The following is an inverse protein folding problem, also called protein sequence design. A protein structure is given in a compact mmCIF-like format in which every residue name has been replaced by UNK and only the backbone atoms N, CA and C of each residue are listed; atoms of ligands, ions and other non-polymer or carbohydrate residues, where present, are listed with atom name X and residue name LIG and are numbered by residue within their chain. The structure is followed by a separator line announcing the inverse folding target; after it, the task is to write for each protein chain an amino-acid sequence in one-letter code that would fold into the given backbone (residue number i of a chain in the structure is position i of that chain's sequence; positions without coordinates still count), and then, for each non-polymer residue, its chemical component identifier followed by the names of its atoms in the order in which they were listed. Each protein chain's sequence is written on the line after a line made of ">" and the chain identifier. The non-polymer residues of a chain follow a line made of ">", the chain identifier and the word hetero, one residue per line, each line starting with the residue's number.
data_IF_163282317907
#
_entry.id   IF_163282317907
#
_cell.length_a   1.000
_cell.length_b   1.000
_cell.length_c   1.000
_cell.angle_alpha   90.00
_cell.angle_beta   90.00
_cell.angle_gamma   90.00
#
_symmetry.space_group_name_H-M   'P 1'
#
loop_
_entity.id
_entity.type
_entity.pdbx_description
1 polymer ?
#
# COMPACT_ATOMS: atom_id res chain seq x y z
N UNK A 1 -0.85 -28.75 -9.47
CA UNK A 1 0.48 -28.13 -9.65
C UNK A 1 -0.47 -26.37 -9.50
N UNK A 2 -1.66 -26.13 -9.11
CA UNK A 2 -2.51 -24.97 -9.22
C UNK A 2 -2.48 -24.66 -7.80
N UNK A 3 -2.64 -25.85 -6.74
CA UNK A 3 -2.59 -25.21 -5.07
C UNK A 3 -1.32 -24.91 -5.24
N UNK A 4 -0.05 -25.04 -5.28
CA UNK A 4 1.22 -24.17 -4.93
C UNK A 4 1.14 -22.70 -5.61
N UNK A 5 0.79 -22.44 -6.55
CA UNK A 5 0.74 -21.45 -7.50
C UNK A 5 -0.02 -20.10 -6.33
N UNK A 6 -1.49 -20.48 -6.46
CA UNK A 6 -2.11 -20.27 -5.73
C UNK A 6 -1.83 -19.97 -3.93
N UNK A 7 -1.44 -20.54 -3.31
CA UNK A 7 -0.34 -20.11 -1.98
C UNK A 7 1.01 -19.49 -1.91
N UNK A 8 1.87 -19.47 -3.27
CA UNK A 8 2.47 -18.51 -3.53
C UNK A 8 2.19 -16.90 -3.51
N UNK A 9 1.05 -16.67 -4.25
CA UNK A 9 0.20 -15.47 -4.20
C UNK A 9 -0.37 -15.36 -3.19
N UNK A 10 -1.27 -16.01 -2.28
CA UNK A 10 -1.51 -15.72 -1.07
C UNK A 10 -0.49 -15.82 -0.06
N UNK A 11 0.18 -16.07 0.10
CA UNK A 11 1.37 -16.09 1.14
C UNK A 11 2.44 -14.62 0.66
N UNK A 12 2.56 -14.62 -0.48
CA UNK A 12 2.80 -13.10 -0.45
C UNK A 12 1.98 -11.82 -0.13
N UNK A 13 0.73 -12.15 -1.24
CA UNK A 13 -0.17 -11.41 -0.63
C UNK A 13 -0.34 -11.00 1.30
N UNK A 14 -0.07 -12.43 2.10
CA UNK A 14 -0.38 -12.40 3.81
C UNK A 14 0.99 -11.59 4.54
N UNK A 15 1.72 -12.24 3.74
CA UNK A 15 3.41 -11.74 4.30
C UNK A 15 3.60 -10.48 4.04
N UNK A 16 3.26 -9.94 2.69
CA UNK A 16 3.33 -8.69 2.41
C UNK A 16 1.81 -7.26 3.06
N UNK A 17 1.11 -7.73 3.17
CA UNK A 17 -0.44 -7.65 4.33
C UNK A 17 0.55 -7.22 6.04
N UNK A 18 0.63 -8.14 6.05
CA UNK A 18 1.82 -7.91 7.66
C UNK A 18 2.63 -6.98 7.56
N UNK A 19 3.38 -6.64 6.68
CA UNK A 19 4.37 -5.34 6.42
C UNK A 19 3.94 -4.38 6.36
N UNK A 20 2.46 -4.24 5.88
CA UNK A 20 1.52 -3.06 5.36
C UNK A 20 0.97 -2.74 6.57
N UNK A 21 0.62 -3.73 7.31
CA UNK A 21 -0.28 -3.21 8.67
C UNK A 21 0.56 -2.62 9.80
N UNK A 22 2.02 -3.43 9.95
CA UNK A 22 2.76 -2.87 10.48
C UNK A 22 3.06 -1.41 10.10
N UNK A 23 3.28 -0.90 9.23
CA UNK A 23 2.93 0.56 8.59
C UNK A 23 1.98 1.51 9.04
N UNK A 24 1.03 0.95 9.47
CA UNK A 24 -0.17 1.82 9.23
C UNK A 24 -0.29 3.04 10.56
N UNK A 25 0.93 3.08 11.66
CA UNK A 25 0.88 3.76 11.88
C UNK A 25 1.77 3.56 13.69
N UNK A 26 2.89 4.28 13.21
CA UNK A 26 4.51 4.23 13.77
C UNK A 26 4.94 5.78 13.92
N UNK A 27 5.04 6.35 15.26
CA UNK A 27 5.08 7.42 15.07
C UNK A 27 7.25 7.52 14.70
N UNK A 28 7.20 9.03 14.83
CA UNK A 28 8.79 9.37 14.50
C UNK A 28 9.67 8.33 15.20
N UNK A 29 11.24 7.73 14.84
CA UNK A 29 12.16 7.42 15.45
C UNK A 29 12.90 8.62 15.95
N UNK A 30 12.75 7.74 17.35
CA UNK A 30 14.15 8.59 18.11
C UNK A 30 13.42 9.73 19.09
N UNK A 31 12.91 9.28 20.85
CA UNK A 31 13.53 9.19 21.55
C UNK A 31 13.43 8.09 22.70
N UNK A 32 14.05 7.48 23.50
CA UNK A 32 13.52 6.29 24.38
C UNK A 32 11.91 6.95 24.92
N UNK A 33 11.03 6.40 24.92
CA UNK A 33 10.23 6.34 25.91
C UNK A 33 10.50 6.23 26.98
N UNK A 34 10.30 7.39 28.27
CA UNK A 34 10.62 7.20 29.35
C UNK A 34 9.08 6.56 29.97
N UNK A 35 8.95 5.65 30.62
CA UNK A 35 7.97 4.85 31.53
C UNK A 35 6.41 5.64 31.58
N UNK A 36 5.52 6.02 30.87
CA UNK A 36 4.72 6.42 30.74
C UNK A 36 3.74 5.88 31.96
N UNK A 37 3.35 6.75 33.04
CA UNK A 37 2.17 5.82 34.04
C UNK A 37 1.29 5.95 33.24
N UNK A 38 0.47 4.27 33.55
CA UNK A 38 -1.11 4.08 32.98
C UNK A 38 -1.96 5.26 33.04
N UNK A 39 -2.05 5.35 31.99
CA UNK A 39 -3.47 6.64 31.56
C UNK A 39 -3.19 7.39 30.55
N UNK A 40 -1.22 7.69 30.66
CA UNK A 40 -1.52 9.29 29.45
C UNK A 40 -1.81 8.89 28.11
N UNK A 41 -2.07 9.82 27.34
CA UNK A 41 -1.88 9.18 25.66
C UNK A 41 -0.64 9.38 25.11
N UNK A 42 -0.42 8.62 24.12
CA UNK A 42 0.48 8.40 23.34
C UNK A 42 1.01 9.94 22.63
N UNK A 43 2.35 10.09 23.00
CA UNK A 43 2.51 11.62 22.77
C UNK A 43 3.60 11.63 21.14
N UNK A 44 3.07 12.60 20.01
CA UNK A 44 3.85 12.41 18.85
C UNK A 44 5.47 13.10 19.36
N UNK A 45 6.40 12.51 18.63
CA UNK A 45 7.95 13.13 18.77
C UNK A 45 7.50 14.48 18.37
N UNK A 46 7.30 14.93 18.46
CA UNK A 46 7.24 16.44 17.80
C UNK A 46 6.92 17.40 19.05
N UNK A 47 7.63 17.15 20.31
CA UNK A 47 7.85 18.24 21.10
C UNK A 47 8.20 19.28 20.16
N UNK A 48 8.08 20.15 19.63
CA UNK A 48 8.81 21.71 19.90
C UNK A 48 8.32 22.41 18.14
N UNK A 49 8.14 21.73 17.24
CA UNK A 49 7.98 22.46 16.06
C UNK A 49 6.65 22.74 15.58
N UNK A 50 5.87 23.70 15.39
CA UNK A 50 4.24 23.95 14.78
C UNK A 50 4.12 23.32 13.32
N UNK A 51 3.13 23.62 13.00
CA UNK A 51 2.93 23.11 11.32
C UNK A 51 4.06 23.46 10.36
N UNK A 52 4.70 22.60 10.00
CA UNK A 52 5.61 22.62 9.21
C UNK A 52 4.87 22.77 7.30
N UNK A 53 5.25 23.24 6.38
CA UNK A 53 5.31 23.60 5.28
C UNK A 53 5.32 21.69 4.60
N UNK A 54 6.08 21.32 4.98
CA UNK A 54 6.73 19.90 4.63
C UNK A 54 5.58 18.80 4.89
N UNK A 55 4.67 19.09 5.99
CA UNK A 55 3.56 18.43 5.74
C UNK A 55 2.59 18.12 5.22
N UNK A 56 2.29 19.08 4.38
CA UNK A 56 1.65 19.25 3.13
C UNK A 56 2.26 18.89 1.67
N UNK A 57 3.85 18.81 1.61
CA UNK A 57 4.34 18.14 0.81
C UNK A 57 4.21 16.53 0.99
N UNK A 58 4.01 15.81 2.02
CA UNK A 58 3.53 14.77 2.04
C UNK A 58 2.22 14.14 1.22
N UNK A 59 1.58 14.98 1.14
CA UNK A 59 0.07 15.16 0.94
C UNK A 59 0.27 14.71 -0.81
N UNK A 60 1.00 15.70 -1.44
CA UNK A 60 1.27 16.18 -2.84
C UNK A 60 1.92 15.16 -3.07
N UNK A 61 2.65 14.39 -2.79
CA UNK A 61 4.08 12.95 -2.93
C UNK A 61 3.12 11.41 -2.80
N UNK A 62 2.03 12.17 -1.88
CA UNK A 62 1.10 10.80 -1.71
C UNK A 62 0.21 10.64 -2.75
N UNK A 63 -0.47 11.90 -2.84
CA UNK A 63 -1.64 12.22 -4.16
C UNK A 63 -0.95 11.48 -5.84
N UNK A 64 0.31 12.27 -5.43
CA UNK A 64 1.05 11.52 -7.03
C UNK A 64 1.46 10.04 -6.80
N UNK A 65 1.75 9.45 -5.95
CA UNK A 65 2.15 8.06 -5.72
C UNK A 65 0.78 7.08 -6.13
N UNK A 66 -0.56 7.86 -5.75
CA UNK A 66 -1.63 7.16 -6.08
C UNK A 66 -1.71 7.22 -7.65
N UNK A 67 -1.86 8.34 -7.78
CA UNK A 67 -2.46 8.79 -9.40
C UNK A 67 -1.52 7.76 -10.65
N UNK A 68 0.01 7.69 -10.19
CA UNK A 68 0.97 6.58 -10.52
C UNK A 68 0.25 5.76 -10.66
N UNK A 69 0.33 5.35 -9.29
CA UNK A 69 -0.12 3.42 -9.09
C UNK A 69 -1.28 3.03 -9.44
N UNK A 70 -2.52 3.74 -9.47
CA UNK A 70 -3.78 3.49 -10.41
C UNK A 70 -3.36 4.02 -11.69
N UNK A 71 -3.22 4.70 -12.50
CA UNK A 71 -2.80 4.69 -13.78
C UNK A 71 -2.04 2.97 -14.52
N UNK A 72 -1.23 2.68 -13.37
CA UNK A 72 -0.46 1.65 -13.81
C UNK A 72 -0.87 0.43 -13.72
N UNK A 73 -2.07 0.60 -12.39
CA UNK A 73 -3.23 -0.56 -12.11
C UNK A 73 -4.48 -0.80 -13.26
N UNK A 74 -4.60 0.24 -13.96
CA UNK A 74 -5.23 0.46 -15.01
C UNK A 74 -4.82 -0.63 -15.72
N UNK A 75 -3.47 -0.06 -16.41
CA UNK A 75 -3.13 -0.66 -17.85
C UNK A 75 -1.67 -1.50 -17.31
N UNK A 76 -1.69 -2.59 -17.05
CA UNK A 76 -0.46 -2.81 -16.61
C UNK A 76 0.95 -3.15 -17.33
N UNK A 77 1.89 -2.94 -17.41
CA UNK A 77 2.67 -2.44 -18.70
C UNK A 77 2.92 -4.11 -19.51
N UNK A 78 2.68 -5.34 -18.68
CA UNK A 78 2.78 -6.46 -19.66
C UNK A 78 1.62 -6.73 -20.22
N UNK A 79 0.54 -5.79 -20.58
CA UNK A 79 -0.50 -6.02 -21.50
C UNK A 79 -0.39 -5.21 -23.28
N UNK A 80 0.95 -4.40 -23.19
CA UNK A 80 1.22 -3.86 -24.68
C UNK A 80 2.63 -5.18 -25.20
N UNK A 81 3.12 -5.94 -24.43
CA UNK A 81 3.56 -7.21 -24.97
C UNK A 81 2.64 -8.48 -25.51
N UNK A 82 2.52 -8.47 -27.10
CA UNK A 82 2.29 -9.29 -27.69
C UNK A 82 0.51 -10.11 -27.92
N UNK A 83 -0.09 -9.50 -28.83
CA UNK A 83 -1.30 -9.59 -29.15
C UNK A 83 -0.95 -11.24 -29.43
N UNK A 84 -1.86 -11.62 -28.70
CA UNK A 84 -2.79 -13.28 -28.67
C UNK A 84 -2.46 -14.21 -27.99
N UNK A 85 -1.09 -14.64 -27.15
CA UNK A 85 -1.02 -15.52 -26.63
C UNK A 85 -1.00 -16.19 -25.28
N UNK A 86 -0.61 -14.93 -24.36
CA UNK A 86 -0.92 -14.97 -23.22
C UNK A 86 -1.85 -14.08 -21.93
N UNK A 87 -3.21 -13.84 -22.79
CA UNK A 87 -4.40 -13.34 -22.62
C UNK A 87 -5.32 -14.19 -21.05
N UNK A 88 -4.84 -15.65 -21.99
CA UNK A 88 -5.47 -16.36 -20.29
C UNK A 88 -4.31 -16.30 -18.83
N UNK A 89 -3.59 -16.29 -19.63
CA UNK A 89 -2.43 -16.62 -17.99
C UNK A 89 -2.56 -15.67 -17.00
N UNK A 90 -2.79 -14.29 -17.98
CA UNK A 90 -2.67 -13.02 -17.35
C UNK A 90 -4.20 -13.14 -16.64
N UNK A 91 -5.56 -13.63 -17.32
CA UNK A 91 -6.95 -13.85 -16.93
C UNK A 91 -6.64 -14.07 -15.08
N UNK A 92 -6.22 -15.73 -15.65
CA UNK A 92 -5.53 -15.83 -13.98
C UNK A 92 -4.69 -15.30 -13.39
N UNK A 93 -4.14 -14.54 -13.10
CA UNK A 93 -2.91 -13.91 -12.26
C UNK A 93 -4.15 -12.57 -11.93
N UNK A 94 -4.81 -12.15 -13.05
CA UNK A 94 -5.59 -10.89 -12.59
C UNK A 94 -6.22 -11.71 -11.32
N UNK A 95 -6.76 -12.61 -11.35
CA UNK A 95 -8.35 -13.77 -10.89
C UNK A 95 -7.48 -14.19 -9.47
N UNK A 96 -5.96 -14.53 -9.31
CA UNK A 96 -5.18 -15.14 -8.44
C UNK A 96 -4.95 -13.52 -7.84
N UNK A 97 -5.07 -12.26 -8.33
CA UNK A 97 -4.71 -11.17 -7.66
C UNK A 97 -5.96 -10.32 -7.25
N UNK A 98 -7.59 -10.96 -7.59
CA UNK A 98 -8.65 -10.58 -6.67
C UNK A 98 -9.17 -10.83 -5.11
N UNK A 99 -9.25 -10.32 -4.65
CA UNK A 99 -9.34 -9.57 -3.54
C UNK A 99 -11.02 -10.18 -3.15
N UNK A 100 -11.30 -11.67 -2.41
CA UNK A 100 -12.63 -11.40 -1.91
C UNK A 100 -13.26 -11.18 -0.38
N UNK A 101 -14.07 -11.16 -0.09
CA UNK A 101 -14.70 -10.60 0.98
C UNK A 101 -13.71 -11.92 2.39
N UNK A 102 -13.65 -13.53 2.31
CA UNK A 102 -12.92 -14.17 2.47
C UNK A 102 -11.54 -13.75 3.10
N UNK A 103 -10.75 -13.73 1.89
CA UNK A 103 -9.59 -13.18 1.85
C UNK A 103 -9.05 -11.79 2.60
N UNK A 104 -10.54 -10.90 2.60
CA UNK A 104 -10.20 -9.62 3.16
C UNK A 104 -10.25 -9.84 4.66
N UNK A 105 -10.92 -10.81 5.55
CA UNK A 105 -11.02 -11.00 6.60
C UNK A 105 -10.12 -11.14 7.40
N UNK A 106 -9.44 -12.70 6.45
CA UNK A 106 -8.14 -13.67 6.31
C UNK A 106 -7.13 -12.37 6.66
N UNK A 107 -6.98 -11.53 5.83
CA UNK A 107 -6.36 -10.58 5.86
C UNK A 107 -6.16 -9.69 7.26
N UNK A 108 -6.63 -9.57 7.63
CA UNK A 108 -7.04 -8.48 9.30
C UNK A 108 -6.37 -9.13 10.34
N UNK A 109 -7.16 -10.67 10.56
CA UNK A 109 -6.66 -11.63 11.60
C UNK A 109 -5.63 -11.91 11.39
N UNK A 110 -4.43 -12.59 10.39
CA UNK A 110 -2.89 -12.48 10.33
C UNK A 110 -2.36 -11.45 10.31
N UNK A 111 -3.04 -9.80 9.78
CA UNK A 111 -1.91 -9.03 10.08
C UNK A 111 -2.21 -8.93 11.65
N UNK A 112 -3.29 -9.53 12.42
CA UNK A 112 -2.97 -8.91 14.22
C UNK A 112 -2.54 -10.37 14.67
N UNK A 113 -2.59 -11.52 13.99
CA UNK A 113 -1.64 -12.62 14.91
C UNK A 113 -0.34 -12.01 14.79
N UNK A 114 0.58 -11.81 13.23
CA UNK A 114 1.80 -11.37 13.00
C UNK A 114 2.11 -10.33 13.64
N UNK A 115 1.51 -9.17 14.09
CA UNK A 115 1.68 -8.16 15.02
C UNK A 115 2.21 -8.63 16.26
N UNK A 116 1.15 -9.24 17.17
CA UNK A 116 1.45 -10.09 18.20
C UNK A 116 2.99 -10.86 18.42
N UNK A 117 3.04 -11.99 17.23
CA UNK A 117 3.94 -12.78 16.95
C UNK A 117 5.14 -11.43 17.16
N UNK A 118 5.28 -10.48 16.31
CA UNK A 118 6.75 -9.80 16.57
C UNK A 118 6.81 -9.23 17.64
N UNK A 119 5.95 -8.63 18.40
CA UNK A 119 5.72 -8.09 19.84
C UNK A 119 6.85 -9.28 20.44
N UNK A 120 6.44 -10.69 21.01
CA UNK A 120 6.78 -11.58 21.73
C UNK A 120 7.91 -11.77 21.19
N UNK A 121 7.99 -11.49 19.70
CA UNK A 121 10.06 -12.25 18.91
C UNK A 121 10.64 -11.05 18.51
N UNK A 122 10.45 -9.99 18.91
CA UNK A 122 11.53 -8.51 18.45
C UNK A 122 12.41 -9.01 17.62
N UNK A 123 13.41 -9.29 18.52
CA UNK A 123 14.65 -9.92 17.95
C UNK A 123 14.82 -10.90 16.88
N UNK A 124 14.06 -12.07 17.00
CA UNK A 124 14.60 -12.90 15.59
C UNK A 124 13.59 -12.43 14.56
N UNK A 125 11.97 -11.41 14.77
CA UNK A 125 11.84 -11.41 13.68
C UNK A 125 12.12 -10.20 13.08
N UNK A 126 12.46 -8.92 13.45
CA UNK A 126 13.17 -8.01 12.69
C UNK A 126 13.98 -8.67 11.95
N UNK A 127 14.63 -9.66 12.44
CA UNK A 127 15.86 -10.30 11.27
C UNK A 127 15.00 -10.88 10.08
N UNK A 128 13.98 -11.64 10.59
CA UNK A 128 13.35 -11.88 9.40
C UNK A 128 12.62 -10.96 8.37
N UNK A 129 11.65 -9.91 8.82
CA UNK A 129 11.08 -9.26 8.20
C UNK A 129 12.04 -8.44 7.34
N UNK A 130 13.56 -7.99 7.87
CA UNK A 130 14.56 -7.79 7.15
C UNK A 130 15.10 -8.35 5.62
N UNK A 131 15.16 -9.47 5.98
CA UNK A 131 15.10 -10.59 4.74
C UNK A 131 14.10 -10.53 4.16
N UNK A 132 12.97 -10.72 4.23
CA UNK A 132 11.79 -10.93 3.55
C UNK A 132 11.29 -9.55 3.12
N UNK A 133 11.72 -8.11 3.38
CA UNK A 133 11.34 -6.87 3.00
C UNK A 133 12.30 -7.08 1.78
N UNK A 134 13.63 -7.10 1.88
CA UNK A 134 14.83 -6.92 0.72
C UNK A 134 14.44 -7.89 -0.15
N UNK A 135 13.83 -9.05 -0.20
CA UNK A 135 13.36 -9.89 -1.11
C UNK A 135 12.23 -9.22 -1.82
N UNK A 136 11.29 -9.11 -1.27
CA UNK A 136 9.71 -8.36 -1.76
C UNK A 136 10.12 -6.84 -2.64
N UNK A 137 10.90 -6.55 -1.84
CA UNK A 137 11.48 -4.77 -2.61
C UNK A 137 12.29 -5.02 -3.46
N UNK A 138 12.73 -5.78 -3.87
CA UNK A 138 13.99 -6.47 -4.93
C UNK A 138 13.28 -6.58 -6.09
N UNK A 139 11.86 -7.84 -5.80
CA UNK A 139 11.04 -8.34 -7.08
C UNK A 139 10.23 -6.41 -7.21
N UNK A 140 9.46 -5.64 -6.31
CA UNK A 140 9.29 -4.80 -6.59
C UNK A 140 9.62 -3.57 -7.58
N UNK A 141 10.95 -3.19 -6.81
CA UNK A 141 11.94 -2.53 -7.90
C UNK A 141 12.15 -3.28 -9.60
N UNK A 142 12.30 -4.52 -9.53
CA UNK A 142 12.33 -5.22 -11.08
C UNK A 142 11.17 -4.67 -11.47
N UNK A 143 9.79 -4.87 -11.00
CA UNK A 143 7.93 -4.61 -11.92
C UNK A 143 8.61 -3.27 -12.17
N UNK A 144 8.77 -2.26 -11.53
CA UNK A 144 8.48 -1.10 -11.16
C UNK A 144 9.57 -0.53 -12.72
N UNK A 145 10.60 -0.84 -12.60
CA UNK A 145 11.78 -0.45 -13.57
C UNK A 145 11.47 -1.46 -14.87
N UNK A 146 11.17 -2.58 -15.03
CA UNK A 146 11.55 -3.60 -16.09
C UNK A 146 10.33 -2.99 -17.27
N UNK A 147 9.62 -2.09 -17.82
CA UNK A 147 8.83 -1.95 -18.79
C UNK A 147 9.67 -0.57 -19.35
N UNK A 148 10.12 0.31 -18.67
CA UNK A 148 10.99 1.56 -18.81
C UNK A 148 12.34 0.93 -19.39
N UNK A 149 12.55 -0.10 -19.11
CA UNK A 149 14.12 -1.09 -19.58
C UNK A 149 14.08 -1.40 -20.75
N UNK A 150 12.81 -2.44 -21.12
CA UNK A 150 11.97 -3.52 -21.67
C UNK A 150 12.07 -2.10 -23.24
N UNK A 151 11.01 -0.79 -23.01
CA UNK A 151 11.08 -0.30 -24.28
C UNK A 151 12.34 0.34 -24.38
N UNK A 152 13.47 0.37 -23.83
CA UNK A 152 14.87 0.97 -24.06
C UNK A 152 15.54 -0.04 -24.86
N UNK A 153 15.15 -1.04 -24.72
CA UNK A 153 15.92 -2.23 -25.36
C UNK A 153 15.45 -2.57 -26.40
N UNK A 154 14.41 -1.91 -26.87
CA UNK A 154 13.64 -2.03 -28.32
C UNK A 154 13.14 -3.48 -27.91
N UNK A 155 12.44 -4.67 -26.78
CA UNK A 155 12.66 -5.41 -26.93
C UNK A 155 13.22 -6.43 -27.41
N UNK A 156 14.73 -6.34 -27.23
CA UNK A 156 15.31 -7.38 -27.67
C UNK A 156 15.96 -8.40 -26.78
N UNK A 157 15.53 -8.05 -25.42
CA UNK A 157 15.86 -9.41 -24.64
C UNK A 157 14.13 -9.75 -24.13
N UNK A 158 13.13 -10.14 -24.68
CA UNK A 158 12.20 -10.13 -24.37
C UNK A 158 11.71 -11.86 -24.53
N UNK A 159 13.38 -12.65 -24.88
CA UNK A 159 13.40 -14.02 -25.14
C UNK A 159 12.76 -14.63 -23.59
N UNK A 160 12.13 -15.90 -23.85
CA UNK A 160 11.85 -16.27 -22.16
C UNK A 160 12.17 -17.35 -21.98
N UNK A 161 12.90 -17.78 -20.65
CA UNK A 161 13.89 -19.02 -20.77
C UNK A 161 13.03 -19.23 -19.23
N UNK A 162 13.03 -20.86 -19.28
CA UNK A 162 12.56 -21.81 -18.46
C UNK A 162 13.73 -21.78 -17.44
N UNK A 163 13.29 -21.36 -15.92
CA UNK A 163 13.80 -21.58 -14.87
C UNK A 163 13.36 -22.58 -13.73
N UNK A 164 14.43 -23.87 -13.42
CA UNK A 164 13.89 -25.02 -12.59
C UNK A 164 12.94 -25.19 -11.64
N UNK A 165 12.79 -23.29 -11.07
CA UNK A 165 12.13 -23.26 -9.57
C UNK A 165 10.78 -22.24 -10.05
N UNK A 166 11.36 -21.64 -10.97
CA UNK A 166 10.59 -20.15 -10.79
C UNK A 166 9.34 -20.15 -11.85
N UNK A 167 9.82 -21.46 -13.32
CA UNK A 167 9.36 -21.45 -14.77
C UNK A 167 9.82 -20.11 -15.61
N UNK A 168 8.95 -19.97 -16.59
CA UNK A 168 9.15 -19.78 -17.97
C UNK A 168 9.41 -17.72 -17.50
N UNK A 169 10.49 -17.40 -17.71
CA UNK A 169 10.75 -15.53 -17.08
C UNK A 169 11.45 -15.31 -18.26
N UNK A 170 11.38 -13.29 -18.08
CA UNK A 170 12.02 -13.25 -19.65
C UNK A 170 13.20 -12.69 -19.25
N UNK A 171 14.21 -13.08 -19.84
CA UNK A 171 15.79 -13.32 -20.00
C UNK A 171 16.10 -11.76 -19.53
N UNK A 172 15.51 -10.59 -19.74
CA UNK A 172 15.70 -9.22 -19.28
C UNK A 172 15.24 -8.93 -17.64
N UNK A 173 14.20 -9.84 -17.15
CA UNK A 173 14.02 -9.53 -16.08
C UNK A 173 15.19 -10.11 -14.66
N UNK A 174 15.90 -11.61 -15.39
CA UNK A 174 16.50 -12.34 -15.33
C UNK A 174 18.13 -11.37 -15.07
N UNK A 175 18.65 -10.65 -15.92
CA UNK A 175 19.50 -9.62 -16.35
C UNK A 175 19.21 -8.36 -14.59
N UNK A 176 17.98 -8.40 -14.80
CA UNK A 176 17.76 -6.95 -13.85
C UNK A 176 18.03 -7.24 -12.24
N UNK A 177 17.80 -8.76 -11.79
CA UNK A 177 17.46 -9.28 -10.81
C UNK A 177 18.55 -8.99 -10.00
N UNK A 178 19.51 -9.39 -10.00
CA UNK A 178 21.25 -9.02 -9.28
C UNK A 178 20.91 -7.31 -9.12
N UNK A 179 20.94 -6.65 -9.84
CA UNK A 179 21.07 -5.35 -9.46
C UNK A 179 19.59 -4.86 -8.76
N UNK A 180 18.74 -4.77 -8.91
CA UNK A 180 17.43 -4.95 -7.39
C UNK A 180 17.87 -5.31 -6.37
N UNK A 181 18.36 -6.58 -6.03
CA UNK A 181 19.03 -7.01 -5.04
C UNK A 181 19.95 -6.27 -4.42
N UNK A 182 21.49 -5.97 -5.32
CA UNK A 182 21.88 -5.12 -4.97
C UNK A 182 22.00 -3.62 -4.19
N UNK A 183 20.78 -2.95 -4.93
CA UNK A 183 19.80 -2.37 -4.32
C UNK A 183 19.55 -2.07 -2.61
N UNK A 184 19.08 -3.41 -2.89
CA UNK A 184 18.21 -3.46 -1.11
C UNK A 184 19.28 -3.51 -0.23
N UNK A 185 20.67 -4.40 -0.54
CA UNK A 185 21.66 -4.88 -0.13
C UNK A 185 22.44 -3.67 0.40
N UNK A 186 22.36 -2.68 -0.51
CA UNK A 186 22.89 -1.40 -0.66
C UNK A 186 22.39 -0.21 0.65
N UNK A 187 20.89 -0.55 0.68
CA UNK A 187 19.80 0.11 1.40
C UNK A 187 20.41 -0.55 2.90
N UNK A 188 20.51 -1.71 3.20
CA UNK A 188 20.54 -2.49 4.62
C UNK A 188 22.32 -1.66 4.99
N UNK A 189 23.04 -1.49 3.95
CA UNK A 189 24.06 -1.27 4.68
C UNK A 189 24.38 0.31 4.74
N UNK A 190 23.85 1.18 3.76
CA UNK A 190 23.94 2.08 3.89
C UNK A 190 23.13 3.19 5.00
N UNK A 191 21.27 2.58 4.91
CA UNK A 191 20.79 3.14 5.90
C UNK A 191 20.06 4.57 5.10
N UNK A 192 20.28 4.56 3.60
CA UNK A 192 20.02 5.75 3.20
C UNK A 192 18.81 5.86 2.71
N UNK A 193 18.10 7.39 3.27
CA UNK A 193 16.70 8.21 3.15
C UNK A 193 16.30 8.05 1.74
N UNK A 194 17.13 8.34 0.84
CA UNK A 194 17.00 7.92 -0.72
C UNK A 194 16.58 6.75 -1.03
N UNK A 195 17.58 5.74 -0.71
CA UNK A 195 17.34 4.32 -0.80
C UNK A 195 16.16 3.69 -0.33
N UNK A 196 15.77 4.06 0.72
CA UNK A 196 14.46 3.84 1.80
C UNK A 196 13.08 4.29 0.51
N UNK A 197 12.99 5.79 0.36
CA UNK A 197 12.25 5.92 -0.62
C UNK A 197 11.76 5.64 -2.05
N UNK A 198 12.76 4.93 -2.52
CA UNK A 198 12.68 3.90 -3.75
C UNK A 198 12.31 2.85 -3.59
N UNK A 199 12.74 2.24 -2.17
CA UNK A 199 12.13 0.79 -1.99
C UNK A 199 10.90 0.93 -1.61
N UNK A 200 10.28 1.74 -0.64
CA UNK A 200 9.23 2.19 -0.43
C UNK A 200 8.16 2.08 -1.52
N UNK A 201 8.46 3.66 -2.47
CA UNK A 201 7.60 3.58 -3.30
C UNK A 201 7.47 2.82 -4.23
N UNK A 202 8.36 2.09 -4.58
CA UNK A 202 8.42 0.54 -5.29
C UNK A 202 7.76 -0.83 -4.82
N UNK A 203 7.41 -0.63 -3.78
CA UNK A 203 6.48 -1.52 -2.69
C UNK A 203 4.82 -1.19 -2.86
N UNK A 204 4.83 0.48 -2.76
CA UNK A 204 3.81 1.06 -3.06
C UNK A 204 2.91 0.63 -3.99
N UNK A 205 3.52 0.84 -5.25
CA UNK A 205 3.37 1.09 -6.49
C UNK A 205 3.11 -0.81 -7.24
N UNK A 206 4.07 -1.80 -6.34
CA UNK A 206 3.92 -3.12 -6.64
C UNK A 206 2.48 -3.90 -6.26
N UNK A 207 2.40 -3.19 -4.61
CA UNK A 207 0.95 -3.23 -4.16
C UNK A 207 -0.48 -3.07 -4.69
N UNK A 208 0.08 -1.88 -5.24
CA UNK A 208 -1.34 -1.13 -6.19
C UNK A 208 -2.19 -1.97 -7.22
N UNK A 209 -0.85 -2.40 -8.08
CA UNK A 209 -0.74 -3.09 -9.39
C UNK A 209 -1.18 -4.24 -8.93
N UNK A 210 -0.59 -5.23 -8.05
CA UNK A 210 -0.65 -6.59 -7.60
C UNK A 210 -2.15 -7.07 -7.17
N UNK A 211 -2.78 -6.26 -6.19
CA UNK A 211 -3.76 -6.28 -5.32
C UNK A 211 -5.06 -5.59 -6.17
N UNK A 212 -6.42 -6.89 -6.68
CA UNK A 212 -7.27 -6.01 -7.49
C UNK A 212 -8.45 -6.48 -6.43
N UNK A 213 -9.57 -5.38 -6.10
CA UNK A 213 -10.93 -5.55 -5.54
C UNK A 213 -11.30 -5.93 -6.65
N UNK A 214 -12.29 -6.50 -6.19
CA UNK A 214 -13.55 -7.14 -6.86
C UNK A 214 -14.67 -5.99 -7.01
N UNK A 215 -14.78 -5.72 -5.86
CA UNK A 215 -16.18 -4.63 -5.77
C UNK A 215 -15.98 -3.60 -4.59
N UNK A 216 -16.99 -3.25 -4.50
CA UNK A 216 -17.04 -1.78 -3.29
C UNK A 216 -17.61 -2.59 -2.47
N UNK A 217 -18.17 -4.18 -2.33
CA UNK A 217 -18.65 -4.18 -0.65
C UNK A 217 -17.44 -5.29 -0.09
N UNK A 218 -16.37 -5.64 -1.25
CA UNK A 218 -15.30 -6.27 -0.79
C UNK A 218 -14.19 -4.67 -0.02
N UNK A 219 -13.91 -3.70 -0.79
CA UNK A 219 -13.41 -2.63 -0.78
C UNK A 219 -13.75 -2.09 0.83
N UNK A 220 -15.39 -1.68 0.65
CA UNK A 220 -15.51 -1.07 2.30
C UNK A 220 -15.14 -2.08 3.31
N UNK A 221 -15.43 -3.24 2.78
CA UNK A 221 -15.49 -4.53 4.10
C UNK A 221 -13.77 -4.32 4.59
N UNK A 222 -12.91 -4.33 3.33
CA UNK A 222 -11.44 -4.35 4.02
C UNK A 222 -11.15 -2.78 4.59
N UNK A 223 -11.43 -1.56 4.10
CA UNK A 223 -11.14 -0.28 4.66
C UNK A 223 -12.11 -0.07 5.97
N UNK A 224 -12.99 -0.87 6.44
CA UNK A 224 -14.03 -0.71 7.91
C UNK A 224 -13.03 -1.40 8.34
N UNK A 225 -12.40 -2.85 8.11
CA UNK A 225 -11.83 -3.58 9.38
C UNK A 225 -10.53 -3.39 9.35
N UNK A 226 -9.80 -2.81 8.71
CA UNK A 226 -8.81 -1.64 9.10
C UNK A 226 -8.63 -0.53 9.51
N UNK A 227 -9.66 0.15 9.37
CA UNK A 227 -9.97 1.35 10.74
C UNK A 227 -10.65 0.86 11.70
N UNK A 228 -11.15 -0.85 12.12
CA UNK A 228 -11.23 -0.98 13.49
C UNK A 228 -10.05 -1.68 14.14
N UNK A 229 -9.27 -2.21 12.67
CA UNK A 229 -8.02 -3.03 13.20
C UNK A 229 -7.11 -1.34 13.89
N UNK A 230 -6.89 -0.08 13.64
CA UNK A 230 -5.87 0.60 13.66
C UNK A 230 -7.00 1.39 15.11
N UNK A 231 -7.91 1.37 15.42
CA UNK A 231 -7.93 1.95 16.40
C UNK A 231 -8.13 0.91 17.51
N UNK A 232 -8.10 -0.67 17.27
CA UNK A 232 -7.88 -1.84 18.05
C UNK A 232 -6.29 -1.49 19.03
N UNK A 233 -5.71 -1.48 17.79
CA UNK A 233 -4.00 -1.38 17.80
C UNK A 233 -3.18 -0.02 18.83
N UNK A 234 -3.80 1.14 18.61
CA UNK A 234 -3.47 2.33 18.92
C UNK A 234 -3.89 2.41 20.20
N UNK A 235 -5.76 2.30 20.50
CA UNK A 235 -6.20 2.44 21.58
C UNK A 235 -6.64 1.50 22.88
N UNK A 236 -6.69 0.00 22.12
CA UNK A 236 -6.86 -0.90 22.93
C UNK A 236 -5.98 -1.58 23.55
N UNK A 237 -4.75 -1.67 22.94
CA UNK A 237 -3.90 -2.50 23.22
C UNK A 237 -3.12 -2.48 23.82
N UNK A 238 -3.03 -1.26 24.98
CA UNK A 238 -2.39 -0.86 26.03
C UNK A 238 -2.96 -1.33 26.71
N UNK A 239 -4.19 -1.55 27.40
CA UNK A 239 -5.32 -2.30 28.19
C UNK A 239 -5.19 -3.52 28.53
N UNK A 240 -4.72 -4.18 27.07
CA UNK A 240 -4.80 -5.92 27.34
C UNK A 240 -3.34 -5.98 27.72
N UNK A 241 -2.14 -5.53 26.60
CA UNK A 241 -0.72 -5.84 27.05
C UNK A 241 -0.13 -5.13 28.02
N UNK A 242 -0.63 -3.94 28.40
CA UNK A 242 -0.18 -3.43 29.41
C UNK A 242 1.29 -2.64 28.84
N UNK A 243 1.64 -2.41 28.01
CA UNK A 243 2.17 -1.64 26.65
C UNK A 243 1.43 -1.10 25.59
N UNK A 244 1.36 -0.25 24.74
CA UNK A 244 1.09 0.18 23.36
C UNK A 244 2.26 -1.23 21.96
N UNK A 245 1.26 -2.17 21.77
CA UNK A 245 2.18 -3.39 21.07
C UNK A 245 2.58 -2.31 20.00
N UNK A 246 1.58 -1.60 19.02
CA UNK A 246 1.79 -0.98 17.85
C UNK A 246 2.98 0.20 17.79
N UNK A 247 3.27 0.86 18.84
CA UNK A 247 3.59 1.87 19.79
C UNK A 247 5.35 0.83 19.46
N UNK A 248 5.34 -0.20 20.45
CA UNK A 248 6.54 -1.04 20.55
C UNK A 248 7.57 -1.78 19.76
N UNK A 249 6.36 -2.00 18.42
CA UNK A 249 6.73 -2.45 17.04
C UNK A 249 7.63 -1.83 16.53
N UNK A 250 6.48 -1.04 16.05
CA UNK A 250 6.92 0.24 15.43
C UNK A 250 8.44 1.13 15.42
N UNK A 251 8.59 1.51 17.06
CA UNK A 251 9.90 1.64 17.35
C UNK A 251 11.40 0.68 17.71
N UNK A 252 10.70 -0.51 17.50
CA UNK A 252 12.05 -1.53 17.29
C UNK A 252 12.08 -2.01 16.07
N UNK A 253 11.55 -1.85 15.27
CA UNK A 253 11.98 -2.11 13.68
C UNK A 253 12.49 -1.18 12.74
N UNK A 254 13.63 -1.54 12.45
CA UNK A 254 14.39 -0.52 11.42
C UNK A 254 13.89 -0.80 10.25
N UNK A 255 13.01 -0.93 9.83
CA UNK A 255 12.74 -1.66 8.45
C UNK A 255 11.77 -0.45 7.34
N UNK A 256 12.44 -0.29 6.23
CA UNK A 256 11.70 0.55 5.60
C UNK A 256 10.28 0.50 4.88
N UNK A 257 9.51 0.71 6.24
CA UNK A 257 7.94 0.47 5.59
C UNK A 257 7.15 1.36 5.66
N UNK A 258 8.16 3.34 5.93
CA UNK A 258 7.87 4.37 5.59
C UNK A 258 8.43 5.26 4.72
N UNK A 259 7.67 5.88 4.13
CA UNK A 259 8.25 7.05 3.20
C UNK A 259 9.02 7.83 4.47
N UNK A 260 9.56 8.37 4.10
CA UNK A 260 10.79 9.54 5.09
C UNK A 260 10.78 10.84 3.51
N UNK A 261 10.08 12.27 4.64
CA UNK A 261 10.28 13.44 3.69
C UNK A 261 10.68 14.72 4.32
N UNK A 262 12.35 14.91 4.08
CA UNK A 262 12.70 15.64 4.34
C UNK A 262 12.28 17.07 5.48
N UNK A 263 12.10 17.43 6.51
CA UNK A 263 11.52 19.03 6.78
C UNK A 263 12.16 19.82 5.85
N UNK A 264 11.69 20.98 5.46
CA UNK A 264 12.44 21.70 4.71
C UNK A 264 13.23 22.89 5.34
N UNK A 265 12.17 23.11 6.83
CA UNK A 265 12.19 24.36 7.74
C UNK A 265 13.02 24.18 9.26
N UNK A 266 13.37 23.11 8.87
CA UNK A 266 13.80 22.23 10.64
C UNK A 266 15.75 22.78 10.50
N UNK A 267 15.73 23.88 10.79
CA UNK A 267 17.07 24.08 11.21
C UNK A 267 17.65 23.37 12.20
N UNK A 268 18.57 22.40 11.57
CA UNK A 268 19.31 21.62 12.66
C UNK A 268 20.38 21.00 12.38
N UNK A 269 21.58 20.54 13.16
CA UNK A 269 23.15 19.58 12.35
C UNK A 269 22.20 18.30 11.69
N UNK A 270 20.39 18.14 12.22
CA UNK A 270 20.06 16.95 11.60
C UNK A 270 18.70 17.04 11.05
N UNK A 271 18.87 16.30 10.04
CA UNK A 271 17.44 16.11 9.23
C UNK A 271 16.41 15.96 9.89
N UNK A 272 15.39 16.05 9.66
CA UNK A 272 14.44 15.72 10.62
C UNK A 272 13.59 15.04 9.57
N UNK A 273 12.69 14.16 9.66
CA UNK A 273 11.92 13.73 8.27
C UNK A 273 9.98 13.94 8.88
N UNK A 274 9.38 14.48 8.30
CA UNK A 274 7.58 13.38 8.19
C UNK A 274 7.59 12.65 7.67
N UNK A 275 7.31 11.65 8.03
CA UNK A 275 6.65 10.30 7.80
C UNK A 275 5.16 9.82 7.20
N UNK A 276 4.98 9.32 6.49
CA UNK A 276 3.68 8.71 5.72
C UNK A 276 3.48 7.13 6.12
N UNK A 277 2.78 6.11 6.34
CA UNK A 277 2.80 4.95 6.68
C UNK A 277 2.41 4.36 5.42
N UNK A 278 3.13 3.37 4.85
CA UNK A 278 2.92 2.69 3.17
C UNK A 278 1.21 1.89 3.51
N UNK A 279 1.04 1.36 4.32
CA UNK A 279 -0.53 1.08 4.63
C UNK A 279 -1.68 2.24 4.69
N UNK A 280 -1.43 3.57 4.94
CA UNK A 280 -2.22 4.75 4.91
C UNK A 280 -2.71 5.15 3.70
N UNK A 281 -1.52 5.08 2.64
CA UNK A 281 -1.21 5.28 1.44
C UNK A 281 -1.79 3.79 0.46
N UNK A 282 -1.12 2.51 0.82
CA UNK A 282 -1.81 1.55 -0.09
C UNK A 282 -3.43 1.10 0.38
N UNK A 283 -4.15 0.99 1.20
CA UNK A 283 -4.81 0.65 1.64
C UNK A 283 -6.14 1.28 0.88
N UNK A 284 -6.76 3.16 1.05
CA UNK A 284 -7.53 3.73 0.29
C UNK A 284 -6.73 3.88 -0.98
N UNK A 285 -5.75 3.79 -1.55
CA UNK A 285 -4.94 3.40 -2.43
C UNK A 285 -5.49 2.34 -3.23
N UNK A 286 -5.74 1.01 -2.58
CA UNK A 286 -6.89 -0.16 -3.45
C UNK A 286 -8.02 0.19 -4.15
N UNK A 287 -8.76 0.87 -3.16
CA UNK A 287 -10.30 2.01 -3.38
C UNK A 287 -10.07 2.62 -4.97
N UNK A 288 -9.32 4.20 -4.48
CA UNK A 288 -8.62 4.67 -5.71
C UNK A 288 -8.29 3.96 -7.00
N UNK A 289 -7.84 2.80 -6.84
CA UNK A 289 -7.68 1.98 -8.35
C UNK A 289 -8.77 1.15 -8.63
N UNK A 290 -9.38 0.60 -8.10
CA UNK A 290 -11.14 0.28 -8.58
C UNK A 290 -11.76 1.58 -8.73
N UNK A 291 -11.56 2.58 -8.05
CA UNK A 291 -12.28 3.53 -9.42
C UNK A 291 -12.25 4.30 -10.03
N UNK A 292 -10.84 4.42 -10.49
CA UNK A 292 -10.19 4.24 -11.64
C UNK A 292 -10.30 3.49 -12.88
N UNK A 293 -10.75 1.93 -12.21
CA UNK A 293 -10.87 0.84 -13.08
C UNK A 293 -12.51 0.91 -13.48
N UNK A 294 -13.51 1.30 -12.46
CA UNK A 294 -14.20 1.30 -12.38
C UNK A 294 -15.25 2.48 -13.77
N UNK A 295 -14.33 3.74 -13.16
CA UNK A 295 -14.07 4.99 -14.43
C UNK A 295 -14.10 4.53 -16.07
N UNK A 296 -12.87 3.65 -16.04
CA UNK A 296 -12.50 3.71 -17.59
C UNK A 296 -13.25 2.22 -18.08
N UNK A 297 -13.93 1.40 -17.78
CA UNK A 297 -14.45 0.47 -17.70
C UNK A 297 -15.94 1.09 -18.61
N UNK A 298 -16.51 2.40 -17.67
CA UNK A 298 -18.02 3.04 -17.95
C UNK A 298 -17.77 4.27 -18.91
N UNK A 299 -16.16 4.11 -19.10
CA UNK A 299 -15.55 5.31 -20.30
C UNK A 299 -16.47 7.09 -19.73
N UNK A 300 -15.76 6.89 -18.17
CA UNK A 300 -16.01 8.43 -17.43
C UNK A 300 -14.99 9.14 -17.53
N UNK A 301 -15.70 10.20 -17.72
CA UNK A 301 -14.44 11.18 -17.83
C UNK A 301 -13.52 11.19 -16.40
N UNK A 302 -12.19 11.42 -16.63
CA UNK A 302 -11.35 11.67 -15.55
C UNK A 302 -11.32 12.36 -14.30
N UNK A 303 -12.18 13.75 -14.73
CA UNK A 303 -12.28 14.89 -13.64
C UNK A 303 -13.71 14.71 -13.13
N UNK A 304 -14.86 13.90 -13.97
CA UNK A 304 -15.46 13.59 -12.88
C UNK A 304 -16.19 12.27 -12.69
N UNK A 305 -15.30 11.30 -12.60
CA UNK A 305 -15.21 10.13 -12.10
C UNK A 305 -15.37 9.94 -10.57
N UNK A 306 -15.47 8.65 -10.53
CA UNK A 306 -15.09 8.03 -8.77
C UNK A 306 -13.61 8.29 -8.48
N UNK A 307 -12.75 8.43 -9.41
CA UNK A 307 -11.44 8.80 -9.08
C UNK A 307 -11.17 9.77 -8.58
N UNK A 308 -11.27 10.39 -9.43
CA UNK A 308 -11.06 12.30 -8.84
C UNK A 308 -12.25 12.92 -7.38
N UNK A 309 -13.51 12.49 -7.49
CA UNK A 309 -13.79 12.55 -6.43
C UNK A 309 -13.51 11.74 -4.78
N UNK A 310 -12.66 10.45 -4.97
CA UNK A 310 -11.93 9.47 -3.90
C UNK A 310 -10.65 10.78 -3.64
N UNK A 311 -9.96 11.06 -4.68
CA UNK A 311 -8.64 11.61 -4.88
C UNK A 311 -8.88 13.28 -4.14
N UNK A 312 -9.82 13.76 -4.47
CA UNK A 312 -9.90 14.77 -3.65
C UNK A 312 -10.47 14.62 -2.17
N UNK A 313 -10.98 13.29 -2.07
CA UNK A 313 -11.34 13.14 -0.37
C UNK A 313 -10.31 12.41 0.54
N UNK A 314 -9.19 11.75 -0.15
CA UNK A 314 -8.22 11.56 0.13
C UNK A 314 -7.20 12.86 0.54
N UNK A 315 -6.95 13.53 -0.80
CA UNK A 315 -6.45 14.61 -0.14
C UNK A 315 -6.59 15.41 0.83
N UNK A 316 -7.97 15.55 0.83
CA UNK A 316 -8.61 16.23 2.18
C UNK A 316 -8.48 15.57 3.72
N UNK A 317 -8.85 14.30 3.90
CA UNK A 317 -8.93 13.65 5.17
C UNK A 317 -6.93 13.60 5.67
N UNK A 318 -5.65 13.29 4.28
CA UNK A 318 -4.88 13.25 5.05
C UNK A 318 -3.91 14.65 4.89
N UNK A 319 -4.78 15.62 4.66
CA UNK A 319 -4.37 17.05 5.16
C UNK A 319 -4.90 17.26 6.45
N UNK A 320 -6.76 17.00 7.06
CA UNK A 320 -6.43 17.18 8.30
C UNK A 320 -6.40 16.12 9.32
N UNK A 321 -5.80 15.48 9.02
CA UNK A 321 -4.70 14.10 9.37
C UNK A 321 -3.57 14.44 9.93
N UNK A 322 -2.64 15.27 8.97
CA UNK A 322 -1.97 15.77 9.13
C UNK A 322 -1.76 17.13 9.97
N UNK A 323 -3.16 18.04 9.96
CA UNK A 323 -3.55 18.98 10.74
C UNK A 323 -3.73 18.82 12.12
N UNK A 324 -4.65 17.80 12.74
CA UNK A 324 -4.53 17.49 13.84
C UNK A 324 -3.61 16.92 14.48
N UNK A 325 -3.01 15.80 13.90
CA UNK A 325 -1.67 15.27 14.18
C UNK A 325 -0.56 16.35 14.93
N UNK A 326 -0.40 17.62 13.94
CA UNK A 326 0.64 18.57 13.77
C UNK A 326 0.35 19.44 15.12
N UNK A 327 -1.05 19.90 15.48
CA UNK A 327 -1.56 20.57 16.15
C UNK A 327 -1.74 20.22 17.99
N UNK A 328 -2.50 19.22 17.72
CA UNK A 328 -2.71 18.37 19.36
C UNK A 328 -1.43 17.54 19.85
N UNK A 329 -0.88 16.81 18.87
CA UNK A 329 0.22 16.43 19.28
C UNK A 329 0.06 14.75 20.03
N UNK A 330 -0.77 14.56 19.51
CA UNK A 330 -1.27 12.89 19.54
C UNK A 330 -1.64 12.23 18.91
N UNK A 331 -0.91 11.27 18.95
CA UNK A 331 -1.15 9.76 18.06
C UNK A 331 -2.40 9.74 17.85
N UNK A 332 -2.75 9.67 16.59
CA UNK A 332 -4.02 9.93 15.92
C UNK A 332 -4.03 8.36 15.06
N UNK A 333 -5.01 7.25 14.46
CA UNK A 333 -5.31 6.13 13.44
C UNK A 333 -5.72 7.26 12.73
N UNK A 334 -4.64 7.22 11.75
CA UNK A 334 -4.96 7.55 10.32
C UNK A 334 -6.08 7.32 9.13
N UNK A 335 -6.21 5.98 9.41
CA UNK A 335 -7.85 5.72 8.95
C UNK A 335 -8.75 6.21 9.13
N UNK A 336 -8.89 6.79 10.97
CA UNK A 336 -9.92 7.70 11.04
C UNK A 336 -10.52 8.44 9.75
N UNK A 337 -9.36 9.46 9.23
CA UNK A 337 -9.51 10.57 8.34
C UNK A 337 -9.70 9.75 6.47
N UNK A 338 -9.14 8.89 6.47
CA UNK A 338 -8.86 8.57 4.98
C UNK A 338 -9.88 7.46 4.53
N UNK A 339 -10.34 6.64 5.66
CA UNK A 339 -11.71 5.63 5.58
C UNK A 339 -12.71 6.84 4.85
N UNK A 340 -13.40 7.59 5.87
CA UNK A 340 -14.86 8.37 5.61
C UNK A 340 -14.22 9.69 4.37
N UNK A 341 -12.78 9.83 3.86
CA UNK A 341 -12.41 10.99 2.94
C UNK A 341 -12.55 9.97 1.88
N UNK A 342 -12.10 8.81 1.88
CA UNK A 342 -12.32 8.08 0.41
C UNK A 342 -13.56 7.20 0.25
N UNK A 343 -14.17 6.78 1.05
CA UNK A 343 -15.68 5.77 1.25
C UNK A 343 -17.08 6.89 0.64
N UNK A 344 -16.81 8.49 1.43
CA UNK A 344 -17.96 8.72 1.27
C UNK A 344 -18.13 9.91 0.05
N UNK A 345 -16.79 9.92 -0.62
CA UNK A 345 -17.57 10.37 -1.92
C UNK A 345 -17.40 9.64 -2.92
N UNK A 346 -17.15 8.07 -3.04
CA UNK A 346 -17.01 7.41 -4.06
C UNK A 346 -18.75 7.34 -3.66
N UNK A 347 -19.11 6.61 -2.75
CA UNK A 347 -20.64 6.26 -2.18
C UNK A 347 -21.82 7.03 -2.64
N UNK A 348 -21.42 8.46 -2.72
CA UNK A 348 -21.69 9.66 -2.99
C UNK A 348 -22.68 9.73 -4.70
N UNK A 349 -20.72 9.51 -4.97
CA UNK A 349 -21.10 9.56 -6.57
C UNK A 349 -21.89 8.59 -6.85
N UNK A 350 -21.76 7.46 -6.63
CA UNK A 350 -22.36 6.12 -6.63
C UNK A 350 -24.21 6.82 -6.70
N UNK A 351 -24.27 7.19 -5.42
CA UNK A 351 -25.74 7.16 -4.95
C UNK A 351 -26.23 8.56 -6.21
N UNK A 352 -25.42 9.23 -6.52
CA UNK A 352 -25.84 10.39 -7.53
C UNK A 352 -26.33 9.91 -8.88
N UNK A 353 -25.27 8.84 -9.48
CA UNK A 353 -25.15 8.31 -11.04
C UNK A 353 -26.79 7.22 -10.45
N UNK A 354 -27.22 6.64 -9.06
CA UNK A 354 -28.14 5.52 -8.96
C UNK A 354 -27.37 4.60 -9.49
N UNK A 355 -26.09 3.86 -9.39
CA UNK A 355 -25.22 2.67 -9.58
C UNK A 355 -24.74 1.88 -8.70
N UNK A 356 -25.48 2.48 -7.47
CA UNK A 356 -24.89 1.44 -6.02
C UNK A 356 -25.15 0.42 -6.46
N UNK A 357 -25.94 -0.24 -6.69
CA UNK A 357 -26.59 -2.33 -6.66
C UNK A 357 -25.10 -2.36 -7.46
N UNK A 358 -24.61 -1.54 -8.61
CA UNK A 358 -23.64 -1.93 -9.71
C UNK A 358 -22.27 -2.05 -9.04
N UNK A 359 -22.04 -0.99 -8.21
CA UNK A 359 -20.54 -0.86 -8.03
C UNK A 359 -20.33 -1.79 -6.86
N UNK A 360 -21.64 -1.89 -5.86
CA UNK A 360 -21.74 -2.83 -4.69
C UNK A 360 -21.45 -4.15 -5.03
N UNK A 361 -21.78 -5.05 -6.29
CA UNK A 361 -21.48 -6.43 -6.76
C UNK A 361 -20.52 -6.45 -7.32
N UNK A 362 -19.77 -5.07 -7.69
CA UNK A 362 -18.92 -5.43 -8.95
C UNK A 362 -18.61 -4.99 -10.57
N UNK A 363 -17.66 -5.14 -11.03
CA UNK A 363 -17.88 -5.08 -12.88
C UNK A 363 -17.99 -6.67 -12.99
N UNK A 364 -18.91 -7.37 -13.64
CA UNK A 364 -19.10 -8.32 -13.63
C UNK A 364 -19.15 -8.63 -15.15
N UNK A 365 -17.95 -9.24 -15.62
CA UNK A 365 -18.08 -9.83 -17.39
C UNK A 365 -19.14 -9.80 -17.95
N UNK A 366 -20.14 -10.38 -17.45
CA UNK A 366 -21.26 -10.57 -18.53
C UNK A 366 -22.45 -9.57 -18.26
N UNK A 367 -22.55 -8.30 -17.49
CA UNK A 367 -23.77 -7.25 -17.39
C UNK A 367 -23.13 -5.84 -18.33
N UNK A 368 -22.04 -5.83 -18.37
CA UNK A 368 -21.71 -4.88 -19.62
C UNK A 368 -22.32 -4.83 -21.21
N UNK A 369 -21.90 -6.03 -21.65
CA UNK A 369 -22.93 -6.70 -22.62
C UNK A 369 -24.51 -6.19 -22.87
N UNK A 370 -25.10 -6.17 -21.82
CA UNK A 370 -26.50 -6.38 -21.62
C UNK A 370 -26.86 -4.85 -21.63
N UNK A 371 -26.09 -3.95 -21.17
CA UNK A 371 -26.30 -2.67 -20.73
C UNK A 371 -26.09 -1.96 -22.44
N UNK A 372 -25.28 -2.54 -23.29
CA UNK A 372 -24.55 -2.16 -24.09
C UNK A 372 -25.70 -2.47 -25.56
N UNK A 373 -26.70 -3.33 -24.91
CA UNK A 373 -27.46 -4.03 -26.30
C UNK A 373 -29.12 -4.07 -26.03
N UNK A 374 -29.28 -3.44 -24.94
CA UNK A 374 -31.06 -3.13 -24.55
C UNK A 374 -31.30 -2.06 -25.57
N UNK A 375 -31.95 -1.65 -26.63
CA UNK A 375 -32.46 -0.98 -27.91
C UNK A 375 -32.98 0.38 -26.93
#
# INVERSE_FOLDING_TARGET
>A
MGSFQMWKGVFVCVLVASLLVLSADAGPPSVRPKATSKGDPVRTASKKHGLDPSNFLVVVIAALTLVYGASRALKPPFVDMGVSGNQEAYEELAEAGEMQLHTTFMFVFVASGSLVLIFFFMSAMSVLITILFCFISSVAVGNLVYPYVDRYTNNKYAREVEVPVLGEMPLLALMMAPFCFACAIAWVLTKSWILNNILAFSLIIFFLTSVRLSSLKVASSLLLLAFCYDIFWVFISSSIFGKNVMVTVATGLNVPIKILVPLVFAHGKHTHFTLIGLGDIVLPGLLLCFAMRYDDAKRIDSKGGYFAACMVGYCVGLTICEYVVGTYHWAQPAMIYLVPGTLIPFTWVAYNRNEIADVWEGLRPGRLDKDLIAP
#
